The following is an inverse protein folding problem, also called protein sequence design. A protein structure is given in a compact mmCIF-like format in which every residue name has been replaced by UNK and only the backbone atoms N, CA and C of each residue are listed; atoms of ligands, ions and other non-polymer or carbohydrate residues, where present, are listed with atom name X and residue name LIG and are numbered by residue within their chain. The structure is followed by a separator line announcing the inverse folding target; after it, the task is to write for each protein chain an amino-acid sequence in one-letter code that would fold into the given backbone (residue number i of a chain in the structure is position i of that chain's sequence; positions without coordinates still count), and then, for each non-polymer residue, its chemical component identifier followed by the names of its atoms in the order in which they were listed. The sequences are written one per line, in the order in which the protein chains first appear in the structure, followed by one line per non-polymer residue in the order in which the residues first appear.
data_IF_586492655840
#
_entry.id   IF_586492655840
#
_cell.length_a   1.000
_cell.length_b   1.000
_cell.length_c   1.000
_cell.angle_alpha   90.00
_cell.angle_beta   90.00
_cell.angle_gamma   90.00
#
_symmetry.space_group_name_H-M   'P 1'
#
loop_
_entity.id
_entity.type
_entity.pdbx_description
1 polymer ?
#
# COMPACT_ATOMS: atom_id res chain seq x y z
N UNK A 1 4.45 7.98 -14.59
CA UNK A 1 4.61 7.27 -14.94
C UNK A 1 4.21 6.44 -16.21
N UNK A 2 4.57 6.02 -17.34
CA UNK A 2 4.35 5.83 -18.55
C UNK A 2 3.19 4.19 -18.12
N UNK A 3 2.41 4.13 -19.11
CA UNK A 3 1.13 3.27 -19.02
C UNK A 3 1.88 1.89 -18.89
N UNK A 4 2.73 1.47 -19.15
CA UNK A 4 3.65 0.03 -18.95
C UNK A 4 3.88 -0.19 -17.62
N UNK A 5 4.41 0.80 -17.13
CA UNK A 5 5.42 1.20 -15.41
C UNK A 5 3.59 0.91 -14.45
N UNK A 6 2.71 1.74 -14.75
CA UNK A 6 1.60 1.82 -14.05
C UNK A 6 0.96 0.11 -13.92
N UNK A 7 0.82 -0.71 -15.05
CA UNK A 7 0.19 -2.06 -15.52
C UNK A 7 1.02 -2.98 -14.61
N UNK A 8 2.20 -2.47 -14.38
CA UNK A 8 3.09 -3.87 -13.72
C UNK A 8 3.02 -3.48 -12.46
N UNK A 9 2.83 -2.15 -11.65
CA UNK A 9 2.55 -1.90 -10.52
C UNK A 9 1.07 -2.32 -10.16
N UNK A 10 0.20 -2.36 -10.47
CA UNK A 10 -1.36 -3.30 -10.48
C UNK A 10 -1.10 -4.46 -10.87
N UNK A 11 -0.50 -5.69 -11.42
CA UNK A 11 -0.03 -6.61 -11.11
C UNK A 11 0.75 -7.52 -10.17
N UNK A 12 1.61 -6.40 -9.47
CA UNK A 12 2.21 -6.67 -8.31
C UNK A 12 1.04 -6.43 -7.26
N UNK A 13 0.31 -5.54 -7.29
CA UNK A 13 -0.96 -5.16 -6.39
C UNK A 13 -1.81 -6.57 -6.05
N UNK A 14 -2.10 -6.45 -7.11
CA UNK A 14 -3.22 -7.90 -7.33
C UNK A 14 -2.68 -9.16 -6.93
N UNK A 15 -1.24 -9.45 -6.93
CA UNK A 15 -0.75 -10.46 -6.44
C UNK A 15 -0.51 -10.65 -4.59
N UNK A 16 -0.54 -9.29 -3.83
CA UNK A 16 -0.19 -8.87 -3.02
C UNK A 16 -1.89 -9.36 -2.49
N UNK A 17 -2.87 -8.89 -2.98
CA UNK A 17 -4.29 -9.10 -2.80
C UNK A 17 -4.32 -10.34 -2.54
N UNK A 18 -4.62 -11.57 -3.93
CA UNK A 18 -4.35 -12.63 -3.58
C UNK A 18 -4.28 -13.42 -2.86
N UNK A 19 -2.63 -13.29 -2.32
CA UNK A 19 -2.38 -13.96 -1.04
C UNK A 19 -2.69 -13.46 0.54
N UNK A 20 -3.57 -12.19 0.37
CA UNK A 20 -4.17 -11.77 1.66
C UNK A 20 -5.40 -12.13 1.36
N UNK A 21 -6.01 -12.37 0.19
CA UNK A 21 -7.80 -13.30 0.34
C UNK A 21 -7.28 -14.61 0.49
N UNK A 22 -6.05 -15.31 0.00
CA UNK A 22 -5.90 -17.24 0.46
C UNK A 22 -5.51 -16.88 2.06
N UNK A 23 -4.96 -15.67 2.79
CA UNK A 23 -4.99 -15.84 4.44
C UNK A 23 -6.27 -15.59 4.96
N UNK A 24 -7.06 -14.73 4.63
CA UNK A 24 -8.63 -14.49 5.03
C UNK A 24 -9.34 -15.69 5.24
N UNK A 25 -9.37 -16.55 4.33
CA UNK A 25 -9.47 -17.89 4.24
C UNK A 25 -9.83 -18.79 5.78
N UNK A 26 -8.42 -18.69 6.35
CA UNK A 26 -8.38 -19.01 7.46
C UNK A 26 -8.37 -17.43 8.62
N UNK A 27 -8.07 -16.92 8.55
CA UNK A 27 -8.14 -15.48 9.49
C UNK A 27 -9.25 -14.88 9.36
N UNK A 28 -10.51 -14.85 9.66
CA UNK A 28 -11.83 -14.01 9.90
C UNK A 28 -11.58 -12.93 10.58
N UNK A 29 -10.82 -12.67 11.36
CA UNK A 29 -10.51 -11.56 12.83
C UNK A 29 -10.06 -10.25 12.14
N UNK A 30 -9.94 -10.22 10.87
CA UNK A 30 -9.53 -9.24 10.13
C UNK A 30 -7.66 -8.66 10.46
N UNK A 31 -7.06 -9.71 10.98
CA UNK A 31 -5.77 -9.38 11.13
C UNK A 31 -4.99 -9.67 9.75
N UNK A 32 -5.37 -10.24 8.99
CA UNK A 32 -4.98 -10.11 7.19
C UNK A 32 -4.73 -8.64 7.11
N UNK A 33 -5.71 -7.50 6.96
CA UNK A 33 -5.86 -6.73 6.90
C UNK A 33 -4.66 -5.72 7.78
N UNK A 34 -4.33 -6.00 8.89
CA UNK A 34 -3.34 -5.29 9.82
C UNK A 34 -2.24 -5.67 9.43
N UNK A 35 -1.75 -6.97 9.12
CA UNK A 35 -0.73 -7.72 8.46
C UNK A 35 -0.10 -7.06 7.13
N UNK A 36 -0.89 -6.68 6.02
CA UNK A 36 -0.71 -6.29 4.53
C UNK A 36 -0.35 -4.69 4.83
N UNK A 37 -0.86 -3.83 6.09
CA UNK A 37 0.15 -2.79 6.12
C UNK A 37 1.12 -2.74 6.88
N UNK A 38 1.26 -3.58 7.89
CA UNK A 38 2.56 -3.56 8.18
C UNK A 38 3.66 -4.03 7.55
N UNK A 39 3.35 -5.24 6.38
CA UNK A 39 4.17 -5.47 5.13
C UNK A 39 4.67 -4.29 4.08
N UNK A 40 3.62 -3.50 4.21
CA UNK A 40 3.93 -2.26 3.32
C UNK A 40 4.76 -1.50 4.30
N UNK A 41 4.57 -1.23 5.27
CA UNK A 41 5.54 -0.17 5.96
C UNK A 41 6.76 -0.93 6.15
N UNK A 42 6.64 -2.12 6.57
CA UNK A 42 8.18 -2.57 6.24
C UNK A 42 9.16 -2.42 5.13
N UNK A 43 8.52 -2.80 3.91
CA UNK A 43 9.09 -2.96 2.19
C UNK A 43 9.59 -1.44 2.53
N UNK A 44 8.23 -0.11 2.15
CA UNK A 44 8.74 1.18 2.37
C UNK A 44 9.88 1.44 3.37
N UNK A 45 10.22 0.87 4.60
CA UNK A 45 11.21 1.34 5.22
C UNK A 45 12.51 0.96 4.86
N UNK A 46 12.73 -0.43 4.00
CA UNK A 46 13.60 -0.43 3.21
C UNK A 46 14.39 0.29 2.04
N UNK A 47 13.21 0.18 1.36
CA UNK A 47 13.08 1.45 -0.16
C UNK A 47 13.36 2.80 0.64
N UNK A 48 13.24 3.34 1.73
CA UNK A 48 13.97 4.72 2.36
C UNK A 48 15.63 4.38 2.85
N UNK A 49 15.73 2.83 3.33
CA UNK A 49 17.44 3.32 3.67
C UNK A 49 17.94 3.11 2.23
N UNK A 50 17.53 2.79 0.99
CA UNK A 50 18.56 2.56 -0.24
C UNK A 50 18.44 3.81 -0.95
N UNK A 51 17.67 4.55 -0.52
CA UNK A 51 17.66 6.39 -1.46
C UNK A 51 18.82 7.03 -0.54
N UNK A 52 19.06 6.76 1.03
CA UNK A 52 19.79 8.36 1.93
C UNK A 52 20.82 7.26 2.12
N UNK A 53 22.06 7.47 2.65
CA UNK A 53 23.31 7.24 3.24
C UNK A 53 23.22 7.71 4.83
N UNK A 54 22.01 8.15 4.96
CA UNK A 54 21.88 8.81 6.64
C UNK A 54 20.16 9.21 6.93
N UNK A 55 19.39 7.97 7.01
CA UNK A 55 18.10 7.55 7.16
C UNK A 55 17.71 8.31 8.58
N UNK A 56 19.22 8.47 9.56
CA UNK A 56 18.51 8.92 10.45
C UNK A 56 18.55 10.50 10.54
N UNK A 57 18.60 11.69 9.27
CA UNK A 57 18.40 12.65 9.23
C UNK A 57 17.31 12.63 8.32
N UNK A 58 17.19 11.86 7.38
CA UNK A 58 16.19 11.96 6.63
C UNK A 58 14.37 11.46 6.80
N UNK A 59 14.43 10.69 8.52
CA UNK A 59 13.52 9.81 8.35
C UNK A 59 12.34 10.39 8.38
N UNK A 60 12.03 11.91 9.07
CA UNK A 60 10.84 12.33 8.29
C UNK A 60 10.64 12.66 7.08
N UNK A 61 11.13 13.11 6.88
CA UNK A 61 10.78 13.24 5.23
C UNK A 61 10.59 12.45 4.41
N UNK A 62 10.83 11.21 4.78
CA UNK A 62 10.79 9.97 4.00
C UNK A 62 9.05 8.97 4.91
N UNK A 63 9.07 9.13 6.11
CA UNK A 63 7.75 9.22 6.54
C UNK A 63 6.71 10.23 6.21
N UNK A 64 6.62 11.59 5.98
CA UNK A 64 5.63 11.97 5.47
C UNK A 64 5.98 11.73 3.80
N UNK A 65 6.64 11.42 3.01
CA UNK A 65 6.59 10.87 1.34
C UNK A 65 5.97 9.64 1.57
N UNK A 66 6.19 8.34 2.47
CA UNK A 66 5.24 7.23 2.31
C UNK A 66 4.08 7.06 2.63
N UNK A 67 3.64 8.42 4.03
CA UNK A 67 2.44 7.76 4.16
C UNK A 67 1.59 9.17 3.41
N UNK A 68 2.06 10.15 2.64
CA UNK A 68 1.13 11.06 1.73
C UNK A 68 1.15 9.69 0.29
N UNK A 69 1.82 9.39 -0.30
CA UNK A 69 1.56 8.45 -1.14
C UNK A 69 0.68 7.50 -0.82
N UNK A 70 0.48 6.74 0.55
CA UNK A 70 -0.41 5.92 0.89
C UNK A 70 -1.52 5.94 0.83
N UNK A 71 -1.45 7.29 1.63
CA UNK A 71 -3.33 8.37 1.45
C UNK A 71 -4.16 8.50 0.46
N UNK A 72 -3.23 9.32 -0.23
CA UNK A 72 -3.72 9.38 -1.78
C UNK A 72 -4.09 8.40 -2.34
N UNK A 73 -3.56 6.99 -2.63
CA UNK A 73 -3.69 5.97 -3.07
C UNK A 73 -5.42 5.42 -2.33
N UNK A 74 -5.28 5.41 -1.18
CA UNK A 74 -6.46 4.80 0.11
C UNK A 74 -7.98 5.72 -0.25
N UNK A 75 -7.21 7.31 -0.52
CA UNK A 75 -8.32 8.02 -1.02
C UNK A 75 -8.93 8.04 -2.30
N UNK A 76 -8.52 7.58 -2.99
CA UNK A 76 -8.71 7.29 -4.43
C UNK A 76 -9.72 6.21 -4.64
N UNK A 77 -9.69 4.83 -4.00
CA UNK A 77 -10.47 3.71 -3.44
C UNK A 77 -11.28 3.76 -2.63
N UNK A 78 -11.18 4.60 -2.03
CA UNK A 78 -12.45 5.00 -0.87
C UNK A 78 -13.42 5.55 -1.52
N UNK A 79 -12.98 6.49 -2.69
CA UNK A 79 -14.20 7.51 -3.54
C UNK A 79 -14.75 6.27 -4.48
N UNK A 80 -14.05 5.44 -4.92
CA UNK A 80 -14.71 4.67 -5.90
C UNK A 80 -15.90 3.79 -5.52
N UNK A 81 -15.62 3.55 -3.76
CA UNK A 81 -16.68 2.57 -3.33
C UNK A 81 -17.83 3.50 -2.63
N UNK A 82 -17.63 4.37 -2.24
CA UNK A 82 -18.44 5.96 -2.02
C UNK A 82 -19.19 5.87 -3.12
N UNK A 83 -18.70 5.82 -4.46
CA UNK A 83 -19.50 6.09 -5.87
C UNK A 83 -20.54 5.05 -5.82
N UNK A 84 -19.96 3.62 -6.20
CA UNK A 84 -20.34 2.07 -5.88
C UNK A 84 -21.71 2.71 -5.08
N UNK A 85 -21.22 2.64 -3.93
CA UNK A 85 -22.67 2.38 -2.95
C UNK A 85 -23.88 3.86 -3.34
N UNK A 86 -23.51 4.89 -3.48
CA UNK A 86 -24.37 6.03 -4.13
C UNK A 86 -25.44 5.66 -4.95
N UNK A 87 -24.66 4.55 -6.04
CA UNK A 87 -25.89 3.98 -7.14
C UNK A 87 -26.84 3.10 -6.83
N UNK A 88 -26.73 2.06 -5.28
CA UNK A 88 -27.58 1.46 -5.25
C UNK A 88 -29.03 2.42 -4.18
#
# INVERSE_FOLDING_TARGET
MNQSDEKVIYDYADRFINLANDLSRSDRSGNVGVAIRFAAARYSAYEASLRTKNLAADKDNELQLFAKAFTDMLQINIEDYIAIQSQK
#
